data_IF_170685747985
#
_entry.id   IF_170685747985
#
_cell.length_a   1.000
_cell.length_b   1.000
_cell.length_c   1.000
_cell.angle_alpha   90.00
_cell.angle_beta   90.00
_cell.angle_gamma   90.00
#
_symmetry.space_group_name_H-M   'P 1'
#
loop_
_entity.id
_entity.type
_entity.pdbx_description
1 polymer ?
#
# COMPACT_ATOMS: atom_id res chain seq x y z
N UNK A 1 33.81 -7.76 -5.21
CA UNK A 1 32.64 -7.93 -5.03
C UNK A 1 32.04 -8.42 -3.68
N UNK A 2 33.46 -9.27 -2.82
CA UNK A 2 33.44 -9.22 -1.09
C UNK A 2 32.80 -7.70 -0.40
N UNK A 3 34.01 -7.08 -1.03
CA UNK A 3 33.55 -5.98 -0.18
C UNK A 3 32.50 -4.66 -0.18
N UNK A 4 31.83 -4.70 -1.59
CA UNK A 4 30.78 -3.79 -0.98
C UNK A 4 29.39 -4.53 -0.97
N UNK A 5 29.43 -5.94 -1.32
CA UNK A 5 28.20 -6.87 -0.49
C UNK A 5 28.38 -6.39 1.33
N UNK A 6 29.89 -6.60 1.65
CA UNK A 6 30.21 -6.53 3.08
C UNK A 6 29.12 -4.86 3.34
N UNK A 7 30.02 -4.12 2.42
CA UNK A 7 29.40 -2.12 2.97
C UNK A 7 27.75 -1.68 2.87
N UNK A 8 27.26 -2.88 1.94
CA UNK A 8 25.59 -2.74 1.85
C UNK A 8 25.22 -3.77 3.04
N UNK A 9 25.62 -4.30 3.17
CA UNK A 9 24.78 -5.20 4.82
C UNK A 9 25.31 -4.62 6.18
N UNK A 10 25.84 -3.44 5.85
CA UNK A 10 26.76 -2.70 7.36
C UNK A 10 25.45 -1.18 6.72
N UNK A 11 25.28 -1.17 5.79
CA UNK A 11 24.04 0.26 5.52
C UNK A 11 22.86 -0.35 5.72
N UNK A 12 22.36 -1.38 5.61
CA UNK A 12 20.63 -1.99 5.94
C UNK A 12 21.09 -2.09 7.62
N UNK A 13 21.84 -2.91 7.72
CA UNK A 13 22.00 -2.81 9.45
C UNK A 13 21.71 -1.69 10.29
N UNK A 14 22.13 -0.59 9.86
CA UNK A 14 22.34 0.98 10.05
C UNK A 14 20.91 1.27 10.36
N UNK A 15 20.56 1.37 9.33
CA UNK A 15 18.81 1.31 8.86
C UNK A 15 17.65 1.02 10.07
N UNK A 16 18.03 -0.33 9.76
CA UNK A 16 17.54 -1.12 10.55
C UNK A 16 17.53 -0.68 12.22
N UNK A 17 18.81 -0.36 12.79
CA UNK A 17 18.90 -0.11 14.04
C UNK A 17 17.88 0.87 14.15
N UNK A 18 17.95 2.45 13.52
CA UNK A 18 17.46 3.28 13.41
C UNK A 18 16.02 3.05 13.27
N UNK A 19 15.31 2.39 12.53
CA UNK A 19 13.94 2.19 12.86
C UNK A 19 13.04 1.46 14.01
N UNK A 20 14.17 0.57 14.48
CA UNK A 20 14.19 -0.04 15.83
C UNK A 20 14.02 0.95 16.42
N UNK A 21 14.69 1.77 17.08
CA UNK A 21 14.99 2.82 17.94
C UNK A 21 13.66 3.50 17.53
N UNK A 22 13.34 4.00 16.37
CA UNK A 22 12.12 5.31 16.04
C UNK A 22 11.10 4.25 16.17
N UNK A 23 10.48 2.84 15.98
CA UNK A 23 9.29 2.30 15.79
C UNK A 23 8.98 1.91 17.61
N UNK A 24 10.17 1.68 18.63
CA UNK A 24 9.83 1.55 19.71
C UNK A 24 9.76 2.92 20.35
N UNK A 25 10.14 3.98 19.79
CA UNK A 25 9.68 5.38 20.44
C UNK A 25 7.93 5.62 19.69
N UNK A 26 7.73 5.03 18.80
CA UNK A 26 6.46 5.38 18.42
C UNK A 26 5.10 4.64 19.36
N UNK A 27 5.81 3.10 19.37
CA UNK A 27 4.59 2.95 20.53
C UNK A 27 4.53 3.37 22.22
N UNK A 28 5.27 4.06 22.42
CA UNK A 28 5.05 4.99 22.99
C UNK A 28 3.98 6.42 23.18
N UNK A 29 4.25 6.70 21.57
CA UNK A 29 3.54 8.04 20.86
C UNK A 29 2.19 7.49 20.72
N UNK A 30 2.07 6.40 20.25
CA UNK A 30 0.14 5.75 19.27
C UNK A 30 -0.75 5.19 20.55
N UNK A 31 0.24 5.04 21.92
CA UNK A 31 -0.84 4.66 22.74
C UNK A 31 -2.28 4.47 22.60
N UNK A 32 -3.05 3.27 22.04
CA UNK A 32 -4.38 3.00 21.59
C UNK A 32 -4.76 3.36 20.54
N UNK A 33 -4.39 4.54 19.82
CA UNK A 33 -4.53 5.36 18.65
C UNK A 33 -4.50 4.55 17.17
N UNK A 34 -5.78 4.72 16.72
CA UNK A 34 -5.76 3.93 15.13
C UNK A 34 -5.11 4.55 13.88
N UNK A 35 -3.64 5.18 14.04
CA UNK A 35 -3.02 6.13 13.10
C UNK A 35 -3.40 5.94 12.01
N UNK A 36 -3.52 6.94 11.30
CA UNK A 36 -4.07 7.11 9.68
C UNK A 36 -2.75 8.57 8.85
N UNK A 37 -2.73 9.36 9.57
CA UNK A 37 -2.04 10.68 8.86
C UNK A 37 -1.82 11.54 9.77
N UNK A 38 -0.74 12.47 9.97
CA UNK A 38 0.08 13.02 10.58
C UNK A 38 -0.69 15.15 10.40
N UNK A 39 -1.19 15.30 11.62
CA UNK A 39 -0.72 17.23 11.47
C UNK A 39 0.43 17.75 12.89
N UNK A 40 1.28 18.04 12.31
CA UNK A 40 2.26 18.62 12.52
C UNK A 40 3.01 17.73 13.30
N UNK A 41 3.43 16.33 12.25
CA UNK A 41 4.10 15.31 12.70
C UNK A 41 3.49 14.48 13.98
N UNK A 42 2.00 14.77 14.62
CA UNK A 42 1.50 14.07 15.59
C UNK A 42 0.56 13.26 14.65
N UNK A 43 0.79 11.77 14.58
CA UNK A 43 -0.58 10.98 14.16
C UNK A 43 -1.88 11.62 14.52
N UNK A 44 -3.10 10.89 13.92
CA UNK A 44 -4.52 11.36 14.37
C UNK A 44 -4.86 9.89 14.62
N UNK A 45 -6.21 9.53 15.17
CA UNK A 45 -6.44 8.42 15.59
C UNK A 45 -7.76 8.59 14.97
N UNK A 46 -8.29 7.47 13.97
CA UNK A 46 -9.24 7.32 13.12
C UNK A 46 -10.42 5.83 14.05
N UNK A 47 -10.97 5.77 13.28
CA UNK A 47 -12.28 4.32 13.58
C UNK A 47 -11.17 3.10 13.54
N UNK A 48 -11.77 1.73 14.18
CA UNK A 48 -10.60 0.78 14.03
C UNK A 48 -11.35 0.26 12.45
N UNK A 49 -11.95 0.55 12.17
CA UNK A 49 -12.56 -0.42 10.59
C UNK A 49 -12.33 0.94 9.61
N UNK A 50 -11.60 1.94 9.85
CA UNK A 50 -10.73 2.72 8.52
C UNK A 50 -9.82 1.90 7.98
N UNK A 51 -9.61 2.08 6.75
CA UNK A 51 -9.28 0.86 5.86
C UNK A 51 -7.51 0.96 6.07
N UNK A 52 -6.65 1.97 6.61
CA UNK A 52 -5.30 1.87 7.16
C UNK A 52 -4.87 1.06 8.24
N UNK A 53 -6.07 0.99 9.30
CA UNK A 53 -5.67 0.48 10.48
C UNK A 53 -4.87 -0.85 11.03
N UNK A 54 -4.86 -1.53 10.04
CA UNK A 54 -3.96 -2.98 10.04
C UNK A 54 -2.40 -2.29 9.83
N UNK A 55 -2.15 -0.93 8.80
CA UNK A 55 -0.71 -1.02 8.53
C UNK A 55 0.12 -0.51 10.00
N UNK A 56 0.02 0.21 11.19
CA UNK A 56 0.31 -0.08 12.82
C UNK A 56 1.08 -1.20 13.10
N UNK A 57 -0.75 -1.93 13.57
CA UNK A 57 -0.11 -3.38 13.97
C UNK A 57 0.66 -4.26 13.18
N UNK A 58 0.75 -4.18 11.72
CA UNK A 58 1.58 -4.94 10.47
C UNK A 58 2.95 -4.51 11.11
N UNK A 59 3.43 -2.83 11.05
CA UNK A 59 4.81 -3.23 11.47
C UNK A 59 5.17 -3.80 13.16
N UNK A 60 3.98 -3.53 13.74
CA UNK A 60 4.40 -4.10 14.93
C UNK A 60 4.69 -5.82 15.10
N UNK A 61 3.62 -6.49 14.40
CA UNK A 61 3.98 -7.63 14.19
C UNK A 61 4.97 -7.96 13.01
N UNK A 62 5.90 -7.38 12.38
CA UNK A 62 7.26 -7.35 11.60
C UNK A 62 8.10 -7.06 12.49
N UNK A 63 8.30 -5.99 13.33
CA UNK A 63 8.83 -5.71 14.23
C UNK A 63 9.33 -7.16 15.55
N UNK A 64 8.35 -7.60 15.71
CA UNK A 64 8.19 -9.02 16.62
C UNK A 64 8.78 -9.88 15.83
N UNK A 65 8.78 -10.23 14.70
CA UNK A 65 9.04 -11.43 13.60
C UNK A 65 10.66 -10.93 13.34
N UNK A 66 11.09 -10.12 13.15
CA UNK A 66 12.46 -9.74 13.36
C UNK A 66 13.38 -9.41 14.68
N UNK A 67 12.91 -8.96 15.36
CA UNK A 67 13.81 -8.98 16.69
C UNK A 67 13.22 -9.78 17.95
N UNK A 68 11.96 -10.54 17.50
CA UNK A 68 11.50 -11.55 18.87
C UNK A 68 11.47 -10.73 20.14
N UNK A 69 11.57 -9.10 19.72
CA UNK A 69 11.08 -8.57 21.57
C UNK A 69 9.20 -8.45 21.84
N UNK A 70 9.16 -9.41 23.15
CA UNK A 70 7.83 -9.70 23.38
C UNK A 70 7.04 -8.33 23.34
N UNK A 71 7.43 -6.90 23.68
CA UNK A 71 6.28 -6.12 24.14
C UNK A 71 5.53 -5.67 22.36
N UNK A 72 6.51 -5.64 21.06
CA UNK A 72 5.59 -5.71 20.13
C UNK A 72 5.12 -6.45 19.92
N UNK A 73 4.28 -7.51 20.05
CA UNK A 73 3.47 -9.20 20.49
C UNK A 73 2.58 -8.14 21.09
N UNK A 74 2.50 -8.01 21.96
CA UNK A 74 2.09 -7.37 23.41
C UNK A 74 0.84 -6.29 22.71
N UNK A 75 1.68 -5.54 22.17
CA UNK A 75 1.05 -4.53 21.55
C UNK A 75 -0.07 -4.67 20.48
N UNK A 76 0.14 -5.85 19.24
CA UNK A 76 -0.62 -6.08 18.24
C UNK A 76 -1.85 -6.95 18.54
N UNK A 77 -0.99 -7.39 19.51
CA UNK A 77 -2.29 -8.61 19.98
C UNK A 77 -3.84 -9.20 19.93
N UNK A 78 -4.11 -7.64 20.25
CA UNK A 78 -5.71 -7.26 20.61
C UNK A 78 -6.68 -6.77 18.93
N UNK A 79 -5.73 -5.91 18.29
CA UNK A 79 -5.88 -5.82 17.07
C UNK A 79 -6.88 -6.32 16.40
N UNK A 80 -6.74 -7.71 15.94
CA UNK A 80 -7.25 -8.37 15.32
C UNK A 80 -8.92 -8.61 16.00
N UNK A 81 -9.11 -8.76 17.13
CA UNK A 81 -9.84 -8.52 18.21
C UNK A 81 -10.93 -7.88 17.99
N UNK A 82 -10.13 -6.02 17.73
CA UNK A 82 -11.04 -4.99 17.88
C UNK A 82 -12.12 -4.97 16.57
N UNK A 83 -11.08 -5.74 15.13
CA UNK A 83 -11.23 -5.44 14.22
C UNK A 83 -12.49 -6.32 14.17
N UNK A 84 -12.58 -7.56 14.70
CA UNK A 84 -13.94 -8.76 14.90
C UNK A 84 -14.76 -7.64 15.25
N UNK A 85 -14.75 -6.94 16.61
CA UNK A 85 -15.85 -6.73 16.61
C UNK A 85 -16.84 -5.41 16.26
N UNK A 86 -15.49 -4.96 15.20
CA UNK A 86 -15.90 -3.90 14.67
C UNK A 86 -16.85 -4.41 13.05
N UNK A 87 -16.80 -5.87 12.90
CA UNK A 87 -17.65 -6.82 11.98
C UNK A 87 -19.35 -6.86 12.53
N UNK A 88 -19.85 -6.95 13.81
CA UNK A 88 -20.95 -7.21 14.07
C UNK A 88 -21.38 -6.01 14.14
N UNK A 89 -21.66 -4.83 14.21
CA UNK A 89 -21.93 -3.51 14.34
C UNK A 89 -22.19 -2.55 13.04
N UNK A 90 -21.99 -1.28 13.42
CA UNK A 90 -21.81 -0.43 12.12
C UNK A 90 -20.75 -0.21 11.35
N UNK A 91 -20.56 -0.82 10.68
CA UNK A 91 -19.14 -0.94 10.18
C UNK A 91 -18.76 -0.60 8.26
N UNK A 92 -18.14 -0.34 8.80
CA UNK A 92 -17.48 0.53 7.34
C UNK A 92 -16.40 -0.27 6.54
N UNK A 93 -16.51 -1.64 6.84
CA UNK A 93 -15.05 -2.52 6.01
C UNK A 93 -15.70 -2.38 4.47
N UNK A 94 -14.99 -2.79 3.71
CA UNK A 94 -15.08 -2.86 2.66
C UNK A 94 -13.93 -3.67 1.30
N UNK A 95 -12.97 -3.22 0.33
CA UNK A 95 -12.40 -4.09 -0.24
C UNK A 95 -11.02 -4.05 0.48
N UNK A 96 -10.80 -2.96 1.23
CA UNK A 96 -9.98 -2.93 2.00
C UNK A 96 -9.65 -3.61 2.75
N UNK A 97 -9.83 -4.95 3.16
CA UNK A 97 -10.30 -5.74 4.54
C UNK A 97 -8.64 -6.45 4.50
N UNK A 98 -8.12 -6.83 2.67
CA UNK A 98 -6.67 -7.17 2.69
C UNK A 98 -6.15 -6.91 3.49
N UNK A 99 -5.90 -5.23 3.43
CA UNK A 99 -4.93 -4.02 4.25
C UNK A 99 -4.96 -4.08 5.96
N UNK A 100 -6.19 -4.29 6.39
CA UNK A 100 -7.10 -4.77 7.75
C UNK A 100 -6.47 -5.93 8.01
N UNK A 101 -6.66 -6.95 7.52
CA UNK A 101 -6.86 -8.40 8.30
C UNK A 101 -5.16 -9.34 7.58
N UNK A 102 -4.26 -8.64 6.39
CA UNK A 102 -3.99 -9.41 6.46
C UNK A 102 -2.69 -8.93 7.23
N UNK A 103 -1.99 -7.90 7.76
CA UNK A 103 -1.05 -7.40 9.07
C UNK A 103 -1.65 -7.77 10.29
N UNK A 104 -2.63 -7.88 10.81
CA UNK A 104 -3.18 -8.40 12.00
C UNK A 104 -3.96 -9.91 11.98
N UNK A 105 -4.86 -10.56 11.83
CA UNK A 105 -5.28 -12.05 11.87
C UNK A 105 -4.04 -12.73 10.95
N UNK A 106 -4.28 -12.48 9.81
CA UNK A 106 -3.02 -13.83 9.33
C UNK A 106 -1.37 -13.74 9.64
N UNK A 107 -1.13 -12.63 9.89
CA UNK A 107 0.33 -12.78 10.18
C UNK A 107 0.36 -13.22 11.89
N UNK A 108 -0.60 -12.64 12.47
CA UNK A 108 -0.85 -13.22 13.70
C UNK A 108 -0.86 -14.84 13.86
N UNK A 109 -1.61 -15.47 13.17
CA UNK A 109 -2.08 -16.94 12.89
C UNK A 109 -0.36 -17.30 12.14
N UNK A 110 0.01 -16.63 11.25
CA UNK A 110 1.03 -17.73 10.83
C UNK A 110 2.58 -17.43 11.81
N UNK A 111 2.59 -16.55 12.42
CA UNK A 111 3.57 -16.69 13.60
C UNK A 111 3.40 -17.97 15.01
N UNK A 112 1.63 -17.84 15.09
CA UNK A 112 1.44 -17.58 16.58
C UNK A 112 0.88 -19.82 16.46
N UNK A 113 -0.25 -19.49 15.49
CA UNK A 113 -0.87 -20.46 15.35
C UNK A 113 -2.33 -20.44 15.97
N UNK A 114 -2.70 -19.00 16.66
CA UNK A 114 -3.90 -18.79 16.83
C UNK A 114 -5.29 -19.06 16.34
N UNK A 115 -5.68 -20.18 16.77
CA UNK A 115 -7.22 -20.67 15.81
C UNK A 115 -7.97 -19.23 15.34
N UNK A 116 -8.25 -18.16 16.23
CA UNK A 116 -9.14 -17.42 16.13
C UNK A 116 -8.93 -16.04 15.45
N UNK A 117 -7.28 -16.12 14.89
CA UNK A 117 -6.87 -15.04 14.30
C UNK A 117 -7.09 -15.37 12.76
N UNK A 118 -6.91 -17.20 12.92
CA UNK A 118 -6.75 -17.65 11.66
C UNK A 118 -8.86 -17.43 10.99
N UNK A 119 -9.43 -17.55 11.69
CA UNK A 119 -11.07 -17.44 11.57
C UNK A 119 -11.50 -16.10 11.41
N UNK A 120 -10.64 -15.07 11.65
CA UNK A 120 -10.79 -14.22 11.55
C UNK A 120 -10.30 -13.62 10.31
N UNK A 121 -8.70 -13.73 10.03
CA UNK A 121 -8.27 -14.15 8.47
C UNK A 121 -9.48 -14.08 7.37
N UNK A 122 -10.02 -15.86 7.74
CA UNK A 122 -11.16 -16.33 6.90
C UNK A 122 -12.29 -15.46 6.01
N UNK A 123 -12.90 -14.93 7.66
CA UNK A 123 -13.76 -14.13 8.10
C UNK A 123 -13.72 -13.14 7.20
N UNK A 124 -12.56 -12.43 7.04
CA UNK A 124 -12.37 -11.03 6.30
C UNK A 124 -12.13 -11.27 4.87
N UNK A 125 -11.80 -12.75 4.45
CA UNK A 125 -11.46 -12.94 3.26
C UNK A 125 -13.03 -13.84 2.46
N UNK A 126 -13.73 -13.87 3.04
CA UNK A 126 -15.60 -14.02 2.73
C UNK A 126 -15.50 -12.84 2.28
N UNK A 127 -15.71 -11.60 3.18
CA UNK A 127 -16.26 -10.12 3.25
C UNK A 127 -15.60 -10.05 1.79
N UNK A 128 -14.44 -9.89 1.59
CA UNK A 128 -13.89 -9.65 0.49
C UNK A 128 -14.45 -10.18 -1.16
N UNK A 129 -14.58 -11.51 -0.51
CA UNK A 129 -14.92 -12.60 -2.27
C UNK A 129 -16.59 -12.08 -1.74
N UNK A 130 -17.29 -11.82 -0.94
CA UNK A 130 -18.71 -11.17 -1.64
C UNK A 130 -18.94 -10.03 -2.19
N UNK A 131 -17.99 -9.29 -2.05
CA UNK A 131 -17.88 -8.10 -2.91
C UNK A 131 -17.50 -8.29 -4.56
N UNK A 132 -17.25 -9.65 -4.65
CA UNK A 132 -16.99 -9.94 -6.46
C UNK A 132 -18.27 -9.66 -7.38
N UNK A 133 -18.34 -9.31 -8.37
CA UNK A 133 -19.37 -9.20 -9.30
C UNK A 133 -18.96 -9.76 -10.48
N UNK A 134 -19.72 -11.13 -10.37
CA UNK A 134 -19.21 -13.05 -11.41
C UNK A 134 -19.39 -12.18 -12.75
N UNK A 135 -20.35 -11.23 -12.97
CA UNK A 135 -20.48 -10.68 -14.91
C UNK A 135 -19.36 -10.00 -15.15
N UNK A 136 -19.16 -8.77 -14.43
CA UNK A 136 -17.92 -7.26 -14.56
C UNK A 136 -16.63 -8.18 -14.21
N UNK A 137 -16.76 -9.40 -13.38
CA UNK A 137 -15.69 -9.64 -13.02
C UNK A 137 -14.61 -8.93 -12.14
N UNK A 138 -15.54 -8.34 -11.59
CA UNK A 138 -14.07 -7.01 -10.49
C UNK A 138 -14.85 -7.07 -9.18
N UNK A 139 -14.32 -6.56 -8.43
CA UNK A 139 -14.10 -6.77 -6.79
C UNK A 139 -14.66 -5.01 -6.49
N UNK A 140 -16.00 -4.72 -6.07
CA UNK A 140 -16.49 -3.85 -5.66
C UNK A 140 -15.83 -2.90 -4.91
N UNK A 141 -15.34 -1.73 -5.30
CA UNK A 141 -14.04 -1.27 -4.21
C UNK A 141 -14.83 -0.45 -2.94
N UNK A 142 -15.70 0.41 -2.70
CA UNK A 142 -16.79 1.31 -1.86
C UNK A 142 -18.30 0.96 -1.09
N UNK A 143 -18.90 1.01 0.34
CA UNK A 143 -19.68 0.76 0.06
C UNK A 143 -20.70 2.13 -0.51
N UNK A 144 -22.26 1.89 -0.07
CA UNK A 144 -22.84 2.94 -1.22
C UNK A 144 -23.15 3.52 0.15
N UNK A 145 -22.83 4.75 -0.39
CA UNK A 145 -22.59 6.64 0.24
C UNK A 145 -23.95 7.02 -0.19
N UNK A 146 -23.96 8.03 0.56
CA UNK A 146 -25.27 9.41 0.39
C UNK A 146 -25.45 9.33 -1.14
N UNK A 147 -26.50 10.55 -1.20
CA UNK A 147 -26.51 10.64 -2.75
C UNK A 147 -25.86 11.97 -2.92
N UNK A 148 -25.68 12.57 -2.02
CA UNK A 148 -24.66 13.76 -2.02
C UNK A 148 -23.30 13.72 -2.12
N UNK A 149 -22.97 12.34 -2.17
CA UNK A 149 -21.24 12.10 -1.93
C UNK A 149 -21.32 11.75 -3.34
N UNK A 150 -19.69 12.72 -3.64
CA UNK A 150 -19.31 12.51 -5.21
C UNK A 150 -18.83 11.16 -5.66
N UNK A 151 -18.28 9.83 -5.08
CA UNK A 151 -18.92 8.68 -5.11
C UNK A 151 -20.17 7.99 -4.74
N UNK A 152 -21.48 8.52 -5.13
CA UNK A 152 -22.49 7.97 -5.18
C UNK A 152 -22.84 7.47 -6.82
N UNK A 153 -23.20 6.22 -6.63
CA UNK A 153 -23.51 4.71 -7.53
C UNK A 153 -22.17 3.89 -8.00
N UNK A 154 -21.12 3.80 -7.39
CA UNK A 154 -20.15 3.39 -6.63
C UNK A 154 -20.39 1.60 -7.47
N UNK A 155 -21.42 1.12 -7.06
CA UNK A 155 -21.76 -0.40 -7.43
C UNK A 155 -20.63 -0.98 -8.57
N UNK A 156 -20.69 -0.36 -9.76
CA UNK A 156 -19.98 -0.87 -10.71
C UNK A 156 -18.26 -0.49 -10.74
N UNK A 157 -17.90 0.35 -9.52
CA UNK A 157 -16.32 1.49 -9.61
C UNK A 157 -15.60 -0.39 -9.03
N UNK A 158 -14.05 -0.11 -9.24
CA UNK A 158 -13.13 -1.38 -8.94
C UNK A 158 -11.91 -0.13 -9.30
N UNK A 159 -11.27 0.01 -7.43
CA UNK A 159 -9.86 0.72 -7.34
C UNK A 159 -9.10 -0.51 -7.73
N UNK A 160 -7.92 0.36 -7.90
CA UNK A 160 -6.28 -0.25 -8.08
C UNK A 160 -6.02 -0.23 -6.86
N UNK A 161 -6.07 -0.32 -5.79
CA UNK A 161 -5.78 -0.61 -4.48
C UNK A 161 -6.42 -1.83 -3.91
N UNK A 162 -7.39 -2.20 -4.98
CA UNK A 162 -7.84 -4.04 -4.43
C UNK A 162 -6.61 -4.81 -5.03
N UNK A 163 -5.75 -4.73 -5.89
CA UNK A 163 -4.83 -5.59 -6.11
C UNK A 163 -3.76 -5.90 -4.38
N UNK A 164 -3.70 -5.04 -3.78
CA UNK A 164 -2.90 -5.29 -2.55
C UNK A 164 -3.78 -5.88 -2.08
N UNK A 165 -5.01 -6.51 -1.77
CA UNK A 165 -6.25 -7.22 -1.40
C UNK A 165 -6.26 -8.13 -1.50
N UNK A 166 -5.64 -8.61 -2.75
CA UNK A 166 -6.08 -10.42 -3.57
C UNK A 166 -4.76 -11.39 -2.80
N UNK A 167 -4.06 -10.87 -2.03
CA UNK A 167 -2.94 -11.85 -1.36
C UNK A 167 -3.87 -12.64 -0.01
N UNK A 168 -5.22 -11.83 0.47
CA UNK A 168 -6.02 -12.24 1.60
C UNK A 168 -7.21 -13.49 0.67
N UNK A 169 -7.83 -13.26 -0.19
CA UNK A 169 -8.51 -14.18 -1.18
C UNK A 169 -6.74 -15.10 -1.58
N UNK A 170 -6.21 -15.12 -1.99
CA UNK A 170 -4.74 -16.41 -2.05
C UNK A 170 -4.74 -17.22 -0.69
N UNK A 171 -4.00 -16.68 0.39
CA UNK A 171 -3.83 -16.98 1.55
C UNK A 171 -5.16 -17.92 1.73
N UNK A 172 -6.44 -17.16 1.90
CA UNK A 172 -7.50 -17.78 2.12
C UNK A 172 -7.93 -19.31 1.41
N UNK A 173 -7.14 -19.27 0.01
CA UNK A 173 -6.99 -20.54 -0.69
C UNK A 173 -6.24 -21.44 -0.05
N UNK A 174 -5.12 -21.16 -0.16
CA UNK A 174 -4.21 -22.07 0.33
C UNK A 174 -4.41 -22.31 1.95
N UNK A 175 -4.96 -21.97 2.41
CA UNK A 175 -5.13 -22.18 3.86
C UNK A 175 -6.57 -22.81 4.55
N UNK A 176 -7.26 -22.68 3.50
CA UNK A 176 -9.00 -23.25 3.65
C UNK A 176 -8.93 -24.77 2.71
N UNK A 177 -8.09 -24.56 1.60
CA UNK A 177 -8.30 -25.33 0.03
C UNK A 177 -9.36 -24.92 -0.28
N UNK A 178 -10.29 -24.41 -0.41
CA UNK A 178 -11.32 -23.84 -1.38
C UNK A 178 -10.88 -22.99 -2.26
N UNK A 179 -10.88 -23.21 -3.50
CA UNK A 179 -9.90 -23.05 -4.52
C UNK A 179 -11.43 -21.45 -5.37
N UNK A 180 -12.35 -21.18 -4.73
CA UNK A 180 -13.38 -20.54 -4.71
C UNK A 180 -12.19 -18.74 -4.85
N UNK A 181 -11.31 -18.86 -3.30
CA UNK A 181 -11.08 -17.66 -3.32
C UNK A 181 -9.86 -17.09 -4.70
N UNK A 182 -9.00 -18.22 -4.51
CA UNK A 182 -7.82 -18.14 -5.83
C UNK A 182 -8.65 -17.80 -7.34
N UNK A 183 -9.57 -18.36 -7.51
CA UNK A 183 -10.78 -18.42 -8.51
C UNK A 183 -11.18 -16.46 -8.92
N UNK A 184 -11.70 -16.68 -7.83
CA UNK A 184 -12.07 -14.63 -7.91
C UNK A 184 -10.73 -13.96 -7.68
N UNK A 185 -9.68 -14.32 -6.97
CA UNK A 185 -8.70 -13.24 -7.11
C UNK A 185 -7.79 -12.85 -8.77
N UNK A 186 -7.96 -14.41 -9.01
CA UNK A 186 -7.16 -14.24 -10.79
C UNK A 186 -8.22 -13.53 -11.59
N UNK A 187 -9.97 -13.52 -11.19
CA UNK A 187 -10.24 -13.11 -12.53
C UNK A 187 -10.02 -11.38 -11.97
N UNK A 188 -9.97 -11.11 -10.89
CA UNK A 188 -9.20 -9.70 -10.08
C UNK A 188 -8.42 -9.05 -11.06
N UNK A 189 -7.52 -10.05 -10.65
CA UNK A 189 -6.25 -10.21 -11.46
C UNK A 189 -6.09 -9.66 -12.86
N UNK A 190 -6.48 -10.55 -13.71
CA UNK A 190 -7.31 -10.31 -15.19
C UNK A 190 -7.43 -8.73 -15.13
N UNK A 191 -8.81 -8.69 -14.69
CA UNK A 191 -9.64 -7.26 -14.72
C UNK A 191 -8.47 -6.44 -14.55
N UNK A 192 -7.13 -6.04 -13.41
CA UNK A 192 -6.14 -5.30 -13.21
C UNK A 192 -5.48 -5.25 -14.35
N UNK A 193 -5.00 -6.68 -14.92
CA UNK A 193 -4.42 -6.49 -16.15
C UNK A 193 -4.85 -5.63 -17.63
N UNK A 194 -5.98 -6.39 -17.85
CA UNK A 194 -6.68 -5.56 -19.11
C UNK A 194 -7.32 -4.09 -19.13
N UNK A 195 -7.55 -3.33 -17.76
CA UNK A 195 -8.16 -2.27 -17.77
C UNK A 195 -7.64 -1.28 -16.87
N UNK A 196 -6.82 -1.41 -16.17
CA UNK A 196 -6.31 -0.74 -15.31
C UNK A 196 -5.13 -0.56 -15.86
N UNK A 197 -4.18 -1.38 -15.94
CA UNK A 197 -2.76 -1.66 -16.08
C UNK A 197 -2.94 -0.91 -17.64
N UNK A 198 -2.40 0.55 -18.40
CA UNK A 198 -2.25 0.69 -19.69
C UNK A 198 -0.90 0.23 -21.02
N UNK A 199 -0.91 0.11 -21.93
CA UNK A 199 0.33 -0.43 -22.64
C UNK A 199 1.45 0.51 -22.26
N UNK A 200 1.47 1.70 -21.96
CA UNK A 200 2.90 2.45 -21.14
C UNK A 200 3.05 2.06 -19.86
N UNK A 201 2.61 1.52 -19.27
CA UNK A 201 2.94 0.89 -17.63
C UNK A 201 2.52 2.01 -16.79
N UNK A 202 1.78 3.21 -17.43
CA UNK A 202 0.84 4.10 -16.36
C UNK A 202 -0.51 2.76 -15.74
N UNK A 203 -1.45 3.45 -15.10
CA UNK A 203 -1.95 2.91 -14.29
C UNK A 203 -3.32 3.75 -13.89
N UNK A 204 -4.81 3.34 -14.09
CA UNK A 204 -5.60 4.19 -13.91
C UNK A 204 -5.74 4.05 -12.21
N UNK A 205 -6.44 5.22 -11.90
CA UNK A 205 -6.91 4.88 -10.36
C UNK A 205 -8.39 3.82 -10.38
N UNK A 206 -9.48 4.80 -10.73
CA UNK A 206 -10.59 3.58 -10.96
C UNK A 206 -11.26 3.09 -12.21
N UNK A 207 -11.72 2.12 -12.17
CA UNK A 207 -12.27 1.67 -13.50
C UNK A 207 -14.07 1.58 -13.44
N UNK A 208 -14.56 2.31 -13.60
CA UNK A 208 -15.85 2.36 -13.81
C UNK A 208 -16.52 1.03 -15.08
N UNK A 209 -17.45 -0.21 -14.39
CA UNK A 209 -17.97 -1.32 -15.25
C UNK A 209 -19.37 -1.16 -15.17
N UNK A 210 -20.28 -1.27 -16.19
CA UNK A 210 -21.92 -1.85 -15.53
C UNK A 210 -22.11 -2.90 -14.90
N UNK A 211 -22.52 -2.60 -13.58
CA UNK A 211 -22.53 -4.04 -12.53
C UNK A 211 -23.98 -4.97 -13.06
N UNK A 212 -24.68 -4.69 -14.39
CA UNK A 212 -25.24 -5.49 -14.51
C UNK A 212 -25.04 -6.67 -15.76
N UNK A 213 -24.53 -5.83 -16.86
CA UNK A 213 -23.95 -6.52 -17.96
C UNK A 213 -22.35 -6.79 -17.71
N UNK A 214 -21.78 -5.92 -16.73
CA UNK A 214 -20.58 -6.56 -16.58
C UNK A 214 -19.33 -5.41 -17.34
N UNK A 215 -20.05 -4.62 -18.53
CA UNK A 215 -18.81 -4.48 -19.34
C UNK A 215 -18.00 -3.20 -18.53
N UNK A 216 -16.78 -2.61 -19.08
CA UNK A 216 -15.84 -1.50 -18.89
C UNK A 216 -16.64 -0.58 -19.46
N UNK A 217 -17.10 0.54 -18.53
CA UNK A 217 -17.62 1.95 -19.77
C UNK A 217 -16.34 2.89 -19.23
N UNK A 218 -15.85 3.04 -18.77
CA UNK A 218 -14.69 4.19 -18.15
C UNK A 218 -13.87 4.40 -17.13
N UNK A 219 -12.86 5.07 -17.34
CA UNK A 219 -12.33 5.54 -16.23
C UNK A 219 -12.41 6.58 -15.57
N UNK A 220 -12.35 6.68 -14.04
CA UNK A 220 -12.35 8.14 -13.19
C UNK A 220 -11.51 8.11 -12.66
N UNK A 221 -11.09 9.97 -12.20
CA UNK A 221 -10.44 10.44 -11.41
C UNK A 221 -9.92 9.58 -10.16
N UNK A 222 -10.23 10.38 -9.16
CA UNK A 222 -10.23 10.30 -7.87
C UNK A 222 -8.95 10.95 -7.15
N UNK A 223 -8.34 10.06 -6.29
CA UNK A 223 -6.96 10.31 -5.80
C UNK A 223 -5.87 10.96 -6.83
N UNK A 224 -5.79 10.63 -7.87
CA UNK A 224 -5.42 11.10 -8.93
C UNK A 224 -5.78 12.90 -9.47
N UNK A 225 -4.70 13.00 -10.57
CA UNK A 225 -4.74 14.55 -10.84
C UNK A 225 -5.85 14.21 -12.22
N UNK A 226 -6.60 13.39 -12.80
CA UNK A 226 -7.28 12.91 -13.57
C UNK A 226 -7.57 11.64 -14.07
N UNK A 227 -8.79 11.45 -14.64
CA UNK A 227 -8.98 9.70 -15.22
C UNK A 227 -8.07 9.59 -15.90
N UNK A 228 -6.89 10.31 -17.14
CA UNK A 228 -5.70 10.07 -17.96
C UNK A 228 -4.39 10.10 -17.23
N UNK A 229 -4.73 10.84 -16.28
CA UNK A 229 -3.44 11.02 -14.89
C UNK A 229 -2.56 9.31 -14.91
N UNK A 230 -1.79 9.48 -13.73
CA UNK A 230 -0.67 8.27 -13.65
C UNK A 230 -0.42 8.91 -12.14
N UNK A 231 -1.28 8.90 -11.33
CA UNK A 231 -1.42 8.89 -9.85
C UNK A 231 -0.04 7.54 -9.24
N UNK A 232 0.93 8.31 -8.59
CA UNK A 232 1.94 7.32 -8.32
C UNK A 232 1.62 6.47 -7.48
N UNK A 233 0.57 6.56 -6.51
CA UNK A 233 0.53 5.31 -5.27
C UNK A 233 -0.31 4.19 -5.96
N UNK A 234 -1.25 4.57 -7.12
CA UNK A 234 -1.78 3.87 -7.91
C UNK A 234 -1.19 2.67 -8.70
N UNK A 235 -0.02 3.49 -9.21
CA UNK A 235 0.91 2.41 -9.82
C UNK A 235 2.12 1.66 -8.78
N UNK A 236 2.32 2.27 -7.70
CA UNK A 236 2.75 1.60 -6.71
C UNK A 236 2.11 0.43 -6.20
N UNK A 237 0.63 0.54 -5.93
CA UNK A 237 -0.24 -0.65 -5.67
C UNK A 237 -0.25 -1.77 -6.50
N UNK A 238 -0.13 -1.16 -8.01
CA UNK A 238 -0.44 -2.49 -9.47
C UNK A 238 0.82 -2.66 -9.48
N UNK A 239 2.24 -2.27 -9.04
CA UNK A 239 3.65 -3.12 -9.27
C UNK A 239 3.68 -3.96 -8.08
N UNK A 240 3.58 -3.67 -6.89
CA UNK A 240 3.38 -4.67 -5.53
C UNK A 240 2.26 -5.58 -6.09
N UNK A 241 1.03 -5.18 -6.20
CA UNK A 241 0.04 -6.31 -5.87
C UNK A 241 0.18 -7.03 -6.99
N UNK A 242 0.82 -6.81 -8.12
CA UNK A 242 0.97 -7.91 -9.42
C UNK A 242 2.09 -8.84 -8.51
N UNK A 243 3.19 -8.05 -8.71
CA UNK A 243 4.66 -9.05 -8.11
C UNK A 243 4.05 -10.28 -7.06
N UNK A 244 3.18 -10.01 -5.96
CA UNK A 244 2.65 -10.61 -5.37
C UNK A 244 1.42 -11.85 -5.52
N UNK A 245 0.80 -11.39 -6.96
CA UNK A 245 -0.22 -12.18 -7.61
C UNK A 245 0.92 -13.02 -8.00
N UNK A 246 1.72 -12.63 -8.71
CA UNK A 246 2.97 -13.91 -9.61
C UNK A 246 3.45 -14.72 -8.41
N UNK A 247 3.97 -13.82 -7.76
CA UNK A 247 4.09 -15.06 -6.19
C UNK A 247 3.13 -16.41 -5.64
N UNK A 248 1.68 -15.73 -5.92
CA UNK A 248 0.92 -17.22 -5.80
C UNK A 248 0.75 -17.60 -6.40
N UNK A 249 0.27 -17.26 -7.77
CA UNK A 249 0.24 -18.04 -9.16
C UNK A 249 0.86 -18.43 -9.88
N UNK A 250 2.69 -18.12 -10.09
CA UNK A 250 3.40 -18.53 -10.95
C UNK A 250 3.05 -17.82 -12.55
N UNK A 251 2.00 -17.07 -12.47
CA UNK A 251 1.15 -17.21 -14.08
C UNK A 251 2.35 -15.34 -14.62
N UNK A 252 3.03 -15.92 -15.23
CA UNK A 252 4.03 -15.14 -15.91
C UNK A 252 3.23 -13.70 -16.42
N UNK A 253 2.07 -13.49 -16.85
CA UNK A 253 1.34 -12.37 -16.90
C UNK A 253 1.56 -11.30 -15.72
N UNK A 254 0.78 -11.79 -14.94
CA UNK A 254 1.32 -11.12 -13.68
C UNK A 254 2.73 -10.00 -13.26
N UNK A 255 3.66 -11.05 -13.76
CA UNK A 255 5.27 -10.66 -13.27
C UNK A 255 5.48 -9.56 -14.43
N UNK A 256 4.75 -10.38 -15.53
CA UNK A 256 5.01 -9.31 -17.05
C UNK A 256 4.37 -7.98 -16.68
N UNK A 257 2.47 -7.54 -15.96
CA UNK A 257 2.21 -6.69 -15.92
C UNK A 257 3.25 -6.05 -14.66
N UNK A 258 3.43 -6.22 -13.83
CA UNK A 258 4.40 -5.46 -12.56
C UNK A 258 5.78 -4.89 -13.26
N UNK A 259 6.07 -5.87 -14.18
CA UNK A 259 7.49 -5.10 -14.55
C UNK A 259 7.15 -4.18 -15.21
N UNK A 260 5.74 -4.05 -16.13
CA UNK A 260 5.62 -3.06 -17.20
C UNK A 260 5.37 -1.47 -15.97
N UNK A 261 4.59 -1.60 -15.16
CA UNK A 261 4.63 -1.24 -14.37
C UNK A 261 5.83 -0.40 -13.48
N UNK A 262 6.96 -1.56 -12.93
CA UNK A 262 7.73 -0.83 -12.21
C UNK A 262 8.81 -0.12 -13.45
N UNK A 263 8.36 -0.06 -14.80
CA UNK A 263 9.69 0.35 -15.68
C UNK A 263 8.93 2.01 -15.56
N UNK A 264 7.46 1.69 -16.20
CA UNK A 264 7.17 3.73 -15.80
C UNK A 264 7.35 4.41 -14.66
N UNK A 265 7.24 3.43 -13.38
CA UNK A 265 7.48 4.09 -12.01
C UNK A 265 8.62 4.47 -12.28
N UNK A 266 9.95 3.44 -12.47
CA UNK A 266 11.05 3.84 -12.34
C UNK A 266 11.56 4.93 -13.08
N UNK A 267 11.06 4.88 -14.61
CA UNK A 267 11.31 6.24 -15.62
C UNK A 267 10.86 7.15 -15.11
N UNK A 268 9.71 7.42 -14.55
CA UNK A 268 9.23 8.78 -13.63
C UNK A 268 9.17 9.34 -12.65
N UNK A 269 10.64 8.31 -11.87
CA UNK A 269 11.14 9.56 -10.92
C UNK A 269 11.48 10.63 -11.03
N UNK A 270 11.86 11.49 -9.74
CA UNK A 270 12.65 12.78 -9.85
C UNK A 270 14.05 12.47 -10.08
N UNK A 271 14.83 13.39 -9.86
CA UNK A 271 16.16 13.59 -9.66
C UNK A 271 16.51 13.35 -8.73
N UNK A 272 16.19 13.24 -7.33
CA UNK A 272 16.09 12.21 -5.68
C UNK A 272 15.50 11.02 -5.97
N UNK A 273 15.48 10.67 -6.91
CA UNK A 273 14.28 8.90 -6.96
C UNK A 273 13.20 9.19 -5.91
N UNK A 274 11.95 9.76 -5.95
CA UNK A 274 11.39 10.17 -4.86
C UNK A 274 9.96 10.53 -6.34
N UNK A 275 8.52 9.86 -6.28
CA UNK A 275 7.78 10.07 -7.05
C UNK A 275 7.16 11.24 -6.90
N UNK A 276 6.89 12.37 -7.67
CA UNK A 276 5.42 13.24 -7.96
C UNK A 276 3.97 12.64 -7.09
N UNK A 277 3.32 13.07 -6.60
CA UNK A 277 2.28 12.70 -6.17
C UNK A 277 1.59 12.09 -7.38
N UNK A 278 1.35 13.00 -8.66
CA UNK A 278 0.78 11.99 -9.95
C UNK A 278 2.28 12.30 -10.63
N UNK A 279 2.47 11.63 -11.64
CA UNK A 279 3.50 11.53 -12.72
C UNK A 279 3.34 12.08 -14.13
N UNK A 280 1.90 13.01 -14.11
CA UNK A 280 1.27 13.22 -15.52
C UNK A 280 0.78 14.27 -14.66
N UNK A 281 0.95 15.40 -13.85
CA UNK A 281 0.58 16.62 -13.20
C UNK A 281 1.30 17.41 -13.99
N UNK A 282 0.82 18.05 -14.89
CA UNK A 282 1.72 19.27 -14.92
C UNK A 282 1.03 20.80 -13.81
N UNK A 283 2.31 21.30 -13.69
CA UNK A 283 1.89 22.39 -12.80
C UNK A 283 1.00 23.37 -12.86
N UNK A 284 1.14 23.80 -14.69
CA UNK A 284 0.28 25.17 -15.20
C UNK A 284 -1.43 24.80 -14.81
N UNK A 285 -1.92 23.68 -14.61
CA UNK A 285 -3.30 23.01 -14.72
C UNK A 285 -3.60 22.47 -13.14
N UNK A 286 -2.54 22.95 -11.87
CA UNK A 286 -3.00 23.13 -10.70
C UNK A 286 -3.25 24.48 -10.31
N UNK A 287 -4.95 24.45 -10.47
CA UNK A 287 -5.48 25.58 -9.72
C UNK A 287 -5.56 25.58 -7.55
N UNK A 288 -4.37 25.75 -7.25
CA UNK A 288 -4.76 26.43 -6.14
C UNK A 288 -5.25 26.85 -4.88
N UNK A 289 -5.87 26.63 -4.16
CA UNK A 289 -7.37 27.19 -3.53
C UNK A 289 -6.58 28.92 -3.02
N UNK A 290 -5.34 29.83 -3.23
CA UNK A 290 -4.68 30.35 -3.16
C UNK A 290 -4.10 30.96 -4.00
N UNK A 291 -4.40 30.69 -5.48
CA UNK A 291 -3.96 31.36 -6.57
C UNK A 291 -4.86 31.82 -7.14
N UNK A 292 -5.10 32.96 -6.63
CA UNK A 292 -6.12 34.34 -7.33
C UNK A 292 -5.64 35.05 -9.05
N UNK A 293 -4.46 34.15 -9.21
CA UNK A 293 -3.84 34.70 -10.62
C UNK A 293 -2.69 36.39 -10.51
N UNK A 294 -2.57 36.84 -8.82
CA UNK A 294 -1.98 38.01 -8.45
C UNK A 294 -1.26 37.82 -7.73
N UNK A 295 -1.02 36.38 -6.94
CA UNK A 295 0.33 36.19 -5.98
C UNK A 295 1.54 35.51 -7.10
N UNK A 296 2.63 36.52 -7.16
CA UNK A 296 3.82 36.18 -7.80
C UNK A 296 5.24 35.84 -6.99
N UNK A 297 4.53 35.26 -5.86
CA UNK A 297 5.74 34.40 -4.84
C UNK A 297 6.08 33.09 -5.42
N UNK A 298 7.47 32.84 -5.07
CA UNK A 298 8.06 31.65 -5.43
C UNK A 298 6.94 30.27 -5.38
N UNK A 299 6.26 30.04 -6.90
CA UNK A 299 5.57 28.83 -6.90
C UNK A 299 6.13 27.84 -6.03
N UNK A 300 5.09 27.27 -4.98
CA UNK A 300 5.81 26.09 -4.26
C UNK A 300 6.27 24.58 -4.80
N UNK A 301 7.27 23.58 -5.05
CA UNK A 301 7.45 22.89 -5.66
C UNK A 301 5.89 21.58 -5.64
N UNK A 302 5.79 20.93 -6.77
CA UNK A 302 4.72 19.99 -6.85
C UNK A 302 5.40 18.59 -5.42
N UNK A 303 3.84 18.88 -4.81
CA UNK A 303 3.81 17.68 -3.77
C UNK A 303 4.42 16.33 -4.10
N UNK A 304 5.50 15.56 -3.39
CA UNK A 304 5.80 14.19 -3.69
C UNK A 304 5.10 13.67 -2.66
N UNK A 305 5.05 12.54 -2.70
CA UNK A 305 4.54 11.17 -2.26
C UNK A 305 5.58 9.77 -1.75
N UNK A 306 6.07 10.18 -0.59
CA UNK A 306 6.90 9.38 -0.04
C UNK A 306 6.42 8.02 0.74
N UNK A 307 4.68 7.95 0.38
CA UNK A 307 4.24 6.53 0.62
C UNK A 307 4.13 5.75 -0.91
N UNK A 308 4.14 6.22 -2.05
CA UNK A 308 4.39 5.68 -3.20
C UNK A 308 5.33 4.99 -3.18
N UNK A 309 6.35 6.11 -3.14
CA UNK A 309 8.02 5.28 -2.91
C UNK A 309 7.99 4.49 -2.04
N UNK A 310 7.99 4.25 -1.11
CA UNK A 310 7.72 3.40 -0.15
C UNK A 310 7.69 1.93 -0.60
N UNK A 311 5.92 2.26 -0.92
CA UNK A 311 5.60 0.85 -1.35
C UNK A 311 6.41 0.50 -2.53
N UNK A 312 6.41 1.14 -3.70
CA UNK A 312 7.13 0.40 -5.28
C UNK A 312 8.75 -0.33 -4.27
N UNK A 313 9.10 1.23 -3.61
CA UNK A 313 10.79 0.07 -3.18
C UNK A 313 10.43 -1.79 -2.94
N UNK A 314 9.58 -1.49 -1.76
CA UNK A 314 9.24 -3.12 -1.70
C UNK A 314 8.86 -4.03 -2.49
N UNK A 315 7.94 -3.22 -3.45
CA UNK A 315 7.40 -4.30 -4.43
C UNK A 315 8.43 -4.43 -5.96
N UNK A 316 9.61 -3.67 -5.84
CA UNK A 316 10.73 -3.79 -6.89
C UNK A 316 11.88 -4.33 -5.87
N UNK A 317 11.64 -4.23 -4.68
CA UNK A 317 12.19 -5.78 -4.12
C UNK A 317 11.63 -7.84 -4.13
N UNK A 318 10.80 -7.28 -4.50
CA UNK A 318 9.59 -8.57 -4.39
C UNK A 318 10.00 -8.48 -6.09
N UNK A 319 9.93 -7.76 -7.10
CA UNK A 319 9.85 -8.07 -8.46
C UNK A 319 11.72 -8.59 -8.04
N UNK A 320 12.81 -8.42 -8.00
CA UNK A 320 14.27 -8.66 -7.73
C UNK A 320 14.17 -9.89 -7.52
N UNK A 321 13.88 -10.53 -6.54
CA UNK A 321 13.57 -11.89 -5.91
C UNK A 321 12.87 -12.84 -6.74
N UNK A 322 11.64 -12.30 -7.78
CA UNK A 322 10.98 -13.14 -8.36
C UNK A 322 11.09 -13.70 -9.87
N UNK A 323 12.06 -12.73 -10.57
CA UNK A 323 13.29 -12.54 -11.85
C UNK A 323 14.67 -13.60 -12.00
N UNK A 324 14.92 -14.08 -13.02
CA UNK A 324 15.86 -14.58 -13.09
C UNK A 324 17.22 -13.28 -12.60
N UNK A 325 18.07 -13.56 -12.71
CA UNK A 325 19.10 -13.18 -11.56
C UNK A 325 19.86 -11.97 -13.07
N UNK A 326 19.47 -12.33 -14.39
CA UNK A 326 20.19 -11.23 -15.42
C UNK A 326 19.16 -9.35 -14.91
N UNK A 327 17.96 -9.85 -14.56
CA UNK A 327 17.17 -8.91 -14.25
C UNK A 327 16.95 -8.16 -13.71
N UNK A 328 17.33 -9.28 -12.24
CA UNK A 328 17.07 -9.06 -10.67
C UNK A 328 17.79 -7.69 -10.09
N UNK A 329 18.83 -7.21 -10.75
CA UNK A 329 19.80 -5.92 -10.69
C UNK A 329 18.80 -4.68 -10.71
N UNK A 330 18.08 -4.62 -11.91
CA UNK A 330 17.54 -3.35 -12.42
C UNK A 330 16.27 -2.93 -11.11
N UNK A 331 16.06 -3.78 -10.57
CA UNK A 331 14.73 -3.80 -9.93
C UNK A 331 15.78 -3.75 -8.77
N UNK A 332 16.50 -4.02 -7.84
CA UNK A 332 17.44 -3.97 -6.55
C UNK A 332 17.44 -3.27 -6.34
N UNK A 333 18.39 -2.51 -7.33
CA UNK A 333 19.30 -0.97 -7.44
C UNK A 333 18.47 -0.21 -7.21
N UNK A 334 16.98 0.30 -8.12
CA UNK A 334 16.27 1.46 -8.09
C UNK A 334 15.11 1.23 -6.93
N UNK A 335 14.99 -0.12 -6.33
CA UNK A 335 14.89 -0.06 -4.86
C UNK A 335 15.52 0.45 -4.01
N UNK A 336 16.58 0.18 -4.23
CA UNK A 336 17.82 1.11 -3.15
C UNK A 336 18.04 2.33 -2.66
N UNK A 337 17.62 2.49 -4.25
CA UNK A 337 18.10 4.85 -4.51
C UNK A 337 16.57 5.05 -3.50
N UNK A 338 15.36 4.43 -4.20
CA UNK A 338 14.17 5.04 -3.35
C UNK A 338 15.05 4.95 -1.71
N UNK A 339 15.21 3.92 -1.14
CA UNK A 339 14.99 3.80 0.19
C UNK A 339 16.05 4.56 0.67
N UNK A 340 17.51 4.41 -0.35
CA UNK A 340 18.50 5.85 0.63
C UNK A 340 18.11 7.08 0.72
N UNK A 341 17.27 7.62 -0.59
CA UNK A 341 16.44 8.67 -0.49
C UNK A 341 15.63 9.13 0.71
N UNK A 342 14.82 8.47 0.88
CA UNK A 342 13.79 8.36 1.87
C UNK A 342 14.82 8.61 3.26
N UNK A 343 15.48 7.34 2.98
CA UNK A 343 16.17 7.26 4.44
C UNK A 343 17.27 8.60 4.67
N UNK A 344 17.69 9.15 3.65
CA UNK A 344 19.00 10.15 4.05
C UNK A 344 18.03 11.71 3.86
N UNK A 345 17.10 12.14 3.37
CA UNK A 345 16.03 13.24 2.92
C UNK A 345 14.33 13.29 3.52
N UNK A 346 14.29 12.47 3.66
CA UNK A 346 12.42 12.29 4.09
C UNK A 346 12.05 11.80 5.59
N UNK A 347 13.13 10.74 5.88
CA UNK A 347 13.35 10.55 7.17
C UNK A 347 13.31 11.06 8.34
N UNK A 348 12.35 11.21 9.33
CA UNK A 348 12.64 12.15 10.27
C UNK A 348 13.18 11.45 12.30
N UNK A 349 14.73 11.57 12.19
CA UNK A 349 15.34 10.71 12.89
C UNK A 349 15.46 11.49 13.93
N UNK A 350 16.01 13.20 14.06
CA UNK A 350 16.20 14.32 15.23
C UNK A 350 15.11 14.63 15.94
N UNK A 351 14.09 14.76 15.39
CA UNK A 351 12.61 15.57 16.52
C UNK A 351 12.30 14.33 16.91
N UNK A 352 12.14 14.63 18.11
CA UNK A 352 11.41 13.36 18.94
C UNK A 352 10.19 13.76 19.19
N UNK A 353 9.54 14.37 18.92
CA UNK A 353 7.94 14.75 19.10
C UNK A 353 7.34 14.86 17.67
N UNK A 354 8.06 14.14 16.68
CA UNK A 354 7.70 13.49 15.29
C UNK A 354 7.18 12.16 15.38
N UNK A 355 6.05 12.06 15.45
CA UNK A 355 5.57 10.66 15.28
C UNK A 355 6.18 9.69 14.20
N UNK A 356 5.78 10.10 12.80
CA UNK A 356 5.84 9.53 11.77
C UNK A 356 7.44 9.07 11.24
N UNK A 357 7.91 8.41 10.25
CA UNK A 357 8.95 8.05 10.05
C UNK A 357 9.69 8.72 8.94
N UNK A 358 8.27 8.63 7.72
CA UNK A 358 8.07 9.48 6.52
C UNK A 358 7.58 10.87 6.51
N UNK A 359 8.71 12.17 6.17
CA UNK A 359 7.61 13.07 5.51
C UNK A 359 7.51 12.90 4.26
N UNK A 360 6.41 14.42 3.69
CA UNK A 360 6.54 14.92 2.32
C UNK A 360 5.43 13.31 1.39
N UNK A 361 4.69 12.73 2.17
CA UNK A 361 3.48 11.88 1.16
C UNK A 361 2.13 12.77 0.80
N UNK A 362 1.49 12.10 -0.14
CA UNK A 362 0.52 13.23 -0.38
C UNK A 362 -0.54 12.05 -0.25
N UNK A 363 -1.84 12.07 -0.01
CA UNK A 363 -2.50 11.51 0.20
C UNK A 363 -3.74 11.49 -0.79
N UNK A 364 -4.46 12.78 -0.86
CA UNK A 364 -5.16 12.91 -1.61
C UNK A 364 -5.37 14.54 -2.21
N UNK A 365 -4.48 15.09 -3.47
CA UNK A 365 -4.03 16.39 -3.31
C UNK A 365 -5.48 17.06 -4.50
N UNK A 366 -6.03 16.21 -4.49
CA UNK A 366 -7.32 17.22 -5.51
C UNK A 366 -8.70 17.50 -4.57
N UNK A 367 -8.27 16.72 -3.41
CA UNK A 367 -9.39 17.01 -2.21
C UNK A 367 -8.57 18.16 -1.01
N UNK A 368 -8.00 18.52 -1.54
CA UNK A 368 -6.67 19.39 -0.30
C UNK A 368 -6.45 18.46 0.97
N UNK A 369 -6.16 17.41 0.80
CA UNK A 369 -6.22 16.46 2.26
C UNK A 369 -4.89 15.76 1.99
N UNK A 370 -4.71 15.95 2.76
CA UNK A 370 -3.06 15.17 3.60
C UNK A 370 -2.15 15.25 2.64
N UNK A 371 -1.72 16.31 1.99
CA UNK A 371 -0.37 17.28 1.85
C UNK A 371 0.72 17.62 2.37
N UNK A 372 1.93 16.77 1.79
CA UNK A 372 3.10 17.27 2.91
C UNK A 372 2.69 16.44 4.17
N UNK A 373 2.47 15.57 4.76
CA UNK A 373 2.17 14.43 6.15
C UNK A 373 2.90 13.25 5.96
N UNK A 374 3.14 12.79 6.64
CA UNK A 374 3.17 11.44 7.16
C UNK A 374 1.89 10.66 6.81
N UNK A 375 2.04 9.45 6.41
CA UNK A 375 0.92 8.61 6.18
C UNK A 375 1.16 7.20 6.85
N UNK A 376 0.64 6.79 7.82
CA UNK A 376 0.98 5.41 8.45
C UNK A 376 1.41 3.96 7.10
N UNK A 377 0.61 4.30 6.38
CA UNK A 377 1.15 3.05 5.11
C UNK A 377 2.13 3.23 4.15
N UNK A 378 2.76 4.55 4.44
CA UNK A 378 3.72 4.90 4.16
C UNK A 378 4.95 4.21 4.71
N UNK A 379 5.24 5.02 6.06
CA UNK A 379 5.82 4.02 6.90
C UNK A 379 6.28 2.53 7.11
N UNK A 380 4.88 1.97 7.23
CA UNK A 380 4.98 0.37 6.87
C UNK A 380 5.45 -0.56 5.66
N UNK A 381 5.74 0.30 4.47
CA UNK A 381 6.28 -0.50 3.17
C UNK A 381 7.71 0.16 3.62
N UNK A 382 8.34 0.98 4.30
CA UNK A 382 9.12 1.69 4.36
C UNK A 382 10.33 0.77 5.33
N UNK A 383 9.44 0.11 6.60
CA UNK A 383 9.83 -0.91 7.53
C UNK A 383 9.94 -1.88 6.70
N UNK A 384 8.89 -1.98 5.83
CA UNK A 384 9.01 -3.75 5.16
C UNK A 384 9.87 -3.68 4.42
N UNK A 385 10.24 -2.43 3.67
CA UNK A 385 11.42 -2.53 2.79
C UNK A 385 13.08 -2.62 3.70
N UNK A 386 12.93 -2.41 4.80
CA UNK A 386 14.43 -2.17 5.43
C UNK A 386 14.08 -3.65 5.54
N UNK A 387 13.43 -4.35 6.33
CA UNK A 387 13.07 -5.82 6.67
C UNK A 387 13.27 -6.47 6.01
N UNK A 388 12.92 -6.76 4.40
CA UNK A 388 13.34 -7.55 3.66
C UNK A 388 14.55 -7.68 3.50
N UNK A 389 15.00 -6.13 2.79
CA UNK A 389 16.94 -6.24 3.11
C UNK A 389 17.48 -6.54 4.16
N UNK A 390 16.68 -6.69 5.46
CA UNK A 390 17.46 -7.77 6.21
C UNK A 390 17.12 -9.45 6.80
N UNK A 391 16.48 -9.25 5.57
CA UNK A 391 15.69 -10.92 4.85
C UNK A 391 14.59 -11.52 5.88
N UNK A 392 14.16 -10.66 6.37
CA UNK A 392 12.23 -10.98 6.52
C UNK A 392 11.84 -11.76 5.63
N UNK A 393 11.04 -12.93 5.67
CA UNK A 393 10.56 -13.84 4.73
C UNK A 393 9.07 -14.22 4.76
N UNK A 394 8.44 -13.53 5.71
CA UNK A 394 7.24 -14.12 6.04
C UNK A 394 6.36 -13.42 5.11
N UNK A 395 6.97 -12.52 4.81
CA UNK A 395 5.50 -11.60 3.45
C UNK A 395 4.07 -11.55 3.90
N UNK A 396 3.77 -10.67 4.50
CA UNK A 396 2.19 -10.05 5.19
C UNK A 396 1.49 -9.87 3.65
N UNK A 397 1.86 -9.26 2.59
CA UNK A 397 0.77 -8.60 1.32
C UNK A 397 1.50 -10.17 0.75
#
# INVERSE_FOLDING_TARGET
MNGQVKEEETTYASLWGKLEKKVMRMTGQLQGKVPHTTKNGIYDSTRIDWWTSGFWPGMLWMMYDMTKQPQYKELAWEWDVRLEQALIGDSNFHHDVGFQFLPTAVIKYKLTGDPDARRRGLLAATLLAGRYNPVGRFIRAWNQVKPTSWNHGNEGWSIIDSTMNLSLLFWASEESGDPRFAHIAREQANTVVEHFIRPDGSVRHICRFDPLSGEYMESLGGQGFGPESAWSRGAAWALHGMANTYRYTGDIRYLDAAKRVAHYFVASLQEDSIPLWDFRAERKDLEYPDHDGTDTSPMAPEPRDTSAASCAASGLLEIADLVPQAESALYRSSALRIIDSLTNRYAEWDDPDYEGILKEATGHLPAGQNINVSLIYGDYYYVESAAKLMGWKNRIF
#
